data_IF_483312572590
#
_entry.id   IF_483312572590
#
_cell.length_a   1.000
_cell.length_b   1.000
_cell.length_c   1.000
_cell.angle_alpha   90.00
_cell.angle_beta   90.00
_cell.angle_gamma   90.00
#
_symmetry.space_group_name_H-M   'P 1'
#
loop_
_entity.id
_entity.type
_entity.pdbx_description
1 polymer ?
#
# COMPACT_ATOMS: atom_id res chain seq x y z
N UNK A 1 7.07 -10.57 -4.05
CA UNK A 1 5.82 -9.91 -3.88
C UNK A 1 5.50 -9.88 -2.29
N UNK A 2 5.30 -8.47 -2.25
CA UNK A 2 4.73 -7.92 -0.91
C UNK A 2 3.03 -8.03 -0.58
N UNK A 3 2.82 -8.80 0.23
CA UNK A 3 1.22 -8.41 0.72
C UNK A 3 1.49 -7.62 1.79
N UNK A 4 0.01 -6.36 2.35
CA UNK A 4 -0.09 -5.86 3.52
C UNK A 4 -1.45 -5.93 4.02
N UNK A 5 -1.81 -5.86 5.25
CA UNK A 5 -3.11 -5.45 5.34
C UNK A 5 -3.45 -4.14 5.83
N UNK A 6 -4.53 -3.51 4.90
CA UNK A 6 -4.20 -2.22 5.00
C UNK A 6 -5.52 -1.75 5.73
N UNK A 7 -6.04 -0.84 6.35
CA UNK A 7 -7.43 -0.54 7.30
C UNK A 7 -7.65 0.76 6.77
N UNK A 8 -8.55 0.84 6.69
CA UNK A 8 -9.28 2.69 6.62
C UNK A 8 -9.09 3.10 5.08
N UNK A 9 -9.16 2.55 4.03
CA UNK A 9 -9.14 2.29 2.61
C UNK A 9 -10.99 1.83 2.66
N UNK A 10 -12.01 2.76 2.07
CA UNK A 10 -13.26 2.94 1.78
C UNK A 10 -13.66 3.14 0.44
N UNK A 11 -12.73 3.59 -0.45
CA UNK A 11 -13.13 4.35 -1.98
C UNK A 11 -11.96 4.11 -2.72
N UNK A 12 -12.35 4.34 -3.92
CA UNK A 12 -11.56 4.44 -5.28
C UNK A 12 -10.38 5.51 -5.06
N UNK A 13 -10.42 6.45 -4.36
CA UNK A 13 -9.41 7.64 -4.24
C UNK A 13 -8.79 7.03 -3.17
N UNK A 14 -8.88 6.41 -1.95
CA UNK A 14 -8.03 6.31 -0.95
C UNK A 14 -6.95 4.71 -1.77
N UNK A 15 -7.70 4.00 -2.94
CA UNK A 15 -7.08 3.43 -3.55
C UNK A 15 -5.59 3.92 -4.86
N UNK A 16 -5.71 5.34 -4.88
CA UNK A 16 -4.89 5.94 -5.32
C UNK A 16 -3.74 7.25 -4.77
N UNK A 17 -4.86 7.38 -2.93
CA UNK A 17 -3.78 7.51 -2.50
C UNK A 17 -2.22 6.77 -2.08
N UNK A 18 -3.03 5.08 -1.86
CA UNK A 18 -2.11 4.49 -1.28
C UNK A 18 -1.11 4.10 -2.38
N UNK A 19 -1.63 3.95 -4.04
CA UNK A 19 -0.77 3.81 -5.24
C UNK A 19 0.03 4.83 -5.02
N UNK A 20 -0.17 5.87 -4.98
CA UNK A 20 0.81 7.39 -4.84
C UNK A 20 1.73 7.04 -3.89
N UNK A 21 1.53 6.65 -2.57
CA UNK A 21 2.34 6.89 -1.32
C UNK A 21 3.21 5.70 -1.86
N UNK A 22 3.30 5.07 -2.37
CA UNK A 22 3.53 3.42 -2.67
C UNK A 22 4.34 3.69 -3.51
N UNK A 23 4.17 4.63 -5.06
CA UNK A 23 5.64 5.03 -6.14
C UNK A 23 6.45 5.70 -5.51
N UNK A 24 6.38 6.61 -4.53
CA UNK A 24 6.54 7.98 -3.82
C UNK A 24 7.86 7.52 -3.72
N UNK A 25 8.25 5.68 -2.93
CA UNK A 25 9.08 5.57 -2.15
C UNK A 25 9.40 4.43 -3.76
N UNK A 26 8.50 3.99 -3.91
CA UNK A 26 9.30 2.54 -4.95
C UNK A 26 8.50 3.23 -6.30
N UNK A 27 9.12 3.82 -7.13
CA UNK A 27 8.50 4.05 -8.65
C UNK A 27 8.03 3.20 -9.52
N UNK A 28 9.11 2.03 -9.54
CA UNK A 28 9.07 0.76 -10.17
C UNK A 28 7.63 -0.32 -9.45
N UNK A 29 7.19 -0.07 -8.55
CA UNK A 29 6.69 -0.99 -7.87
C UNK A 29 5.26 -1.00 -8.24
N UNK A 30 4.71 -2.49 -8.65
CA UNK A 30 3.22 -2.23 -9.31
C UNK A 30 2.66 -2.74 -7.97
N UNK A 31 1.39 -2.08 -8.09
CA UNK A 31 0.56 -1.78 -6.33
C UNK A 31 -0.72 -2.48 -7.21
N UNK A 32 -1.12 -3.51 -6.75
CA UNK A 32 -2.65 -3.97 -6.82
C UNK A 32 -3.39 -4.14 -5.30
N UNK A 33 -4.63 -3.01 -5.27
CA UNK A 33 -5.14 -3.31 -4.35
C UNK A 33 -6.87 -3.84 -4.03
N UNK A 34 -7.06 -4.38 -3.12
CA UNK A 34 -8.35 -4.95 -3.04
C UNK A 34 -9.25 -4.13 -2.21
N UNK A 35 -10.07 -3.76 -2.12
CA UNK A 35 -11.04 -2.81 -1.39
C UNK A 35 -11.62 -3.76 -0.87
N UNK A 36 -12.34 -4.75 -1.08
CA UNK A 36 -13.00 -5.65 -0.24
C UNK A 36 -12.28 -6.34 0.91
N UNK A 37 -11.14 -6.59 0.62
CA UNK A 37 -10.63 -7.45 1.80
C UNK A 37 -9.31 -6.19 2.27
N UNK A 38 -9.15 -5.16 1.87
CA UNK A 38 -8.00 -4.57 2.55
C UNK A 38 -7.05 -4.90 1.83
N UNK A 39 -6.53 -5.21 1.28
CA UNK A 39 -5.85 -6.23 0.80
C UNK A 39 -4.36 -5.42 -0.16
N UNK A 40 -3.57 -4.99 -0.08
CA UNK A 40 -2.56 -4.24 -0.31
C UNK A 40 -1.31 -5.16 -1.14
N UNK A 41 -1.14 -4.92 -2.46
CA UNK A 41 0.02 -6.38 -3.07
C UNK A 41 0.65 -5.26 -3.84
N UNK A 42 1.97 -5.20 -3.14
CA UNK A 42 3.19 -4.42 -4.15
C UNK A 42 4.31 -5.59 -4.65
N UNK A 43 4.67 -5.46 -5.91
CA UNK A 43 5.60 -6.11 -6.68
C UNK A 43 6.66 -5.43 -7.01
N UNK A 44 8.03 -5.09 -7.20
CA UNK A 44 9.04 -5.05 -7.74
C UNK A 44 9.59 -3.85 -6.78
N UNK A 45 9.58 -4.69 -5.52
CA UNK A 45 10.06 -3.66 -4.41
C UNK A 45 10.90 -4.61 -3.51
N UNK A 46 11.91 -4.37 -2.82
CA UNK A 46 12.39 -5.75 -1.83
C UNK A 46 12.36 -4.88 -0.09
N UNK A 47 11.67 -2.98 -0.55
CA UNK A 47 12.10 -2.78 0.38
C UNK A 47 10.70 -2.17 1.91
N UNK A 48 10.29 -3.76 2.24
CA UNK A 48 9.06 -3.62 2.74
C UNK A 48 9.02 -2.84 3.77
N UNK A 49 9.58 -2.17 4.77
CA UNK A 49 9.50 -0.75 5.74
C UNK A 49 9.20 0.08 5.06
N UNK A 50 9.92 0.45 4.07
CA UNK A 50 9.88 2.10 3.41
C UNK A 50 8.32 2.01 2.74
N UNK A 51 7.95 0.63 2.40
CA UNK A 51 6.23 0.37 2.06
C UNK A 51 5.23 1.00 2.62
N UNK A 52 5.61 0.12 3.99
CA UNK A 52 4.90 -0.20 5.05
C UNK A 52 4.85 1.64 5.88
N UNK A 53 5.94 1.73 6.13
CA UNK A 53 5.79 3.51 6.10
C UNK A 53 5.31 4.45 5.47
N UNK A 54 5.42 4.40 3.79
CA UNK A 54 4.63 5.28 3.16
C UNK A 54 3.33 4.89 2.87
N UNK A 55 2.43 3.49 3.27
CA UNK A 55 1.12 3.56 3.18
C UNK A 55 0.67 4.36 4.91
N UNK A 56 1.03 4.23 5.76
CA UNK A 56 0.87 4.89 6.86
C UNK A 56 1.10 6.25 7.08
N UNK A 57 2.34 7.13 6.41
CA UNK A 57 2.21 8.48 6.14
C UNK A 57 1.05 8.89 5.75
N UNK A 58 0.29 7.95 4.70
CA UNK A 58 -0.75 8.71 3.75
C UNK A 58 -2.08 8.45 4.55
N UNK A 59 -1.97 7.97 6.24
CA UNK A 59 -3.33 7.78 6.84
C UNK A 59 -4.06 6.77 7.19
N UNK A 60 -2.96 5.92 6.69
CA UNK A 60 -3.71 4.73 6.80
C UNK A 60 -2.88 3.84 7.84
N UNK A 61 -3.64 2.22 8.39
CA UNK A 61 -2.79 2.17 9.21
C UNK A 61 -2.65 0.28 8.62
N UNK A 62 -1.39 -0.08 8.98
CA UNK A 62 -1.24 -1.41 8.25
C UNK A 62 -0.92 -2.38 9.48
N UNK A 63 -1.85 -3.25 9.50
CA UNK A 63 -1.35 -4.72 9.67
C UNK A 63 0.23 -5.43 9.60
N UNK A 64 0.52 -6.33 10.61
CA UNK A 64 1.51 -6.95 10.27
C UNK A 64 0.96 -8.02 9.50
N UNK A 65 1.37 -8.63 8.57
CA UNK A 65 1.68 -9.75 7.31
C UNK A 65 1.95 -10.64 7.66
#
# INVERSE_FOLDING_TARGET
MMNFQVEGMSCDHCVQSVTKAVQAVEPRAKVTIDLASGRVAVDGSERRDAVAQAIRDAGYSVAAA
#
